data_IF_771296171764
#
_entry.id   IF_771296171764
#
_cell.length_a   1.000
_cell.length_b   1.000
_cell.length_c   1.000
_cell.angle_alpha   90.00
_cell.angle_beta   90.00
_cell.angle_gamma   90.00
#
_symmetry.space_group_name_H-M   'P 1'
#
loop_
_entity.id
_entity.type
_entity.pdbx_description
1 polymer ?
#
# COMPACT_ATOMS: atom_id res chain seq x y z
N UNK A 1 -0.42 -13.88 1.47
CA UNK A 1 0.67 -14.46 1.32
C UNK A 1 0.37 -16.23 2.09
N UNK A 2 0.93 -17.30 1.17
CA UNK A 2 0.72 -18.27 0.91
C UNK A 2 0.98 -19.43 2.10
N UNK A 3 0.81 -19.92 2.54
CA UNK A 3 1.38 -21.06 3.82
C UNK A 3 2.64 -21.02 3.70
N UNK A 4 2.72 -21.26 2.52
CA UNK A 4 4.39 -21.87 2.27
C UNK A 4 5.53 -20.77 2.52
N UNK A 5 4.91 -19.59 2.13
CA UNK A 5 5.58 -18.00 2.32
C UNK A 5 5.81 -17.77 3.64
N UNK A 6 4.41 -18.30 4.98
CA UNK A 6 4.61 -18.13 6.32
C UNK A 6 5.34 -18.92 6.59
N UNK A 7 6.03 -20.43 6.15
CA UNK A 7 6.80 -21.19 6.89
C UNK A 7 8.76 -20.95 6.43
N UNK A 8 8.49 -20.20 5.07
CA UNK A 8 9.73 -19.42 4.95
C UNK A 8 10.09 -18.19 6.36
N UNK A 9 8.61 -17.40 6.32
CA UNK A 9 8.97 -16.30 7.35
C UNK A 9 9.27 -16.52 8.70
N UNK A 10 8.72 -17.80 9.10
CA UNK A 10 9.26 -18.56 10.66
C UNK A 10 10.67 -19.22 10.39
N UNK A 11 11.07 -19.57 9.64
CA UNK A 11 12.28 -19.75 9.37
C UNK A 11 13.32 -18.67 9.20
N UNK A 12 12.94 -17.46 8.93
CA UNK A 12 13.91 -16.31 9.05
C UNK A 12 13.66 -15.93 10.53
N UNK A 13 12.56 -15.62 10.80
CA UNK A 13 12.75 -15.37 12.41
C UNK A 13 13.04 -16.16 13.01
N UNK A 14 13.26 -17.65 12.83
CA UNK A 14 14.25 -18.32 13.98
C UNK A 14 15.78 -18.08 13.58
N UNK A 15 16.38 -17.66 12.48
CA UNK A 15 17.16 -17.56 12.34
C UNK A 15 18.13 -16.43 12.97
N UNK A 16 17.26 -15.34 12.97
CA UNK A 16 17.57 -14.12 14.00
C UNK A 16 17.14 -14.48 15.04
N UNK A 17 16.41 -15.20 15.76
CA UNK A 17 15.72 -15.21 17.31
C UNK A 17 15.67 -16.67 17.04
N UNK A 18 16.76 -17.32 17.48
CA UNK A 18 16.79 -18.76 18.15
C UNK A 18 15.74 -19.27 19.05
N UNK A 19 15.67 -18.74 20.03
CA UNK A 19 14.26 -19.33 20.58
C UNK A 19 12.60 -19.11 20.16
N UNK A 20 12.45 -18.46 19.06
CA UNK A 20 11.44 -18.68 18.58
C UNK A 20 10.12 -19.99 18.08
N UNK A 21 9.67 -19.92 18.89
CA UNK A 21 9.16 -21.45 18.61
C UNK A 21 8.29 -21.09 17.21
N UNK A 22 7.99 -22.34 16.95
CA UNK A 22 7.44 -22.83 15.52
C UNK A 22 6.66 -24.19 15.47
N UNK A 23 5.59 -23.85 15.58
CA UNK A 23 4.45 -25.16 15.25
C UNK A 23 3.76 -25.06 14.19
N UNK A 24 2.86 -25.79 13.68
CA UNK A 24 2.04 -25.95 12.59
C UNK A 24 0.85 -25.58 13.05
N UNK A 25 0.26 -25.21 14.24
CA UNK A 25 -0.77 -24.60 14.78
C UNK A 25 -0.56 -22.80 14.80
N UNK A 26 0.51 -22.79 15.16
CA UNK A 26 1.18 -21.24 15.03
C UNK A 26 1.28 -20.82 13.46
N UNK A 27 1.89 -21.72 12.53
CA UNK A 27 1.83 -21.17 10.80
C UNK A 27 -0.05 -21.67 10.35
N UNK A 28 -0.62 -22.02 11.02
CA UNK A 28 -2.05 -21.79 10.11
C UNK A 28 -2.32 -20.73 10.96
N UNK A 29 -2.18 -20.17 12.66
CA UNK A 29 -2.60 -19.02 13.18
C UNK A 29 -2.56 -17.66 12.35
N UNK A 30 -1.22 -17.78 12.42
CA UNK A 30 -0.56 -16.47 11.58
C UNK A 30 -0.83 -16.58 10.04
N UNK A 31 -1.28 -17.71 9.44
CA UNK A 31 -1.55 -17.60 7.88
C UNK A 31 -2.90 -17.18 7.61
N UNK A 32 -3.60 -17.69 8.76
CA UNK A 32 -5.36 -16.87 8.89
C UNK A 32 -5.31 -15.37 8.26
N UNK A 33 -4.47 -14.48 9.55
CA UNK A 33 -3.78 -13.14 9.50
C UNK A 33 -3.22 -12.89 8.39
N UNK A 34 -2.27 -13.13 8.76
CA UNK A 34 -1.26 -12.58 7.00
C UNK A 34 -1.90 -13.10 5.79
N UNK A 35 -2.66 -13.39 5.60
CA UNK A 35 -3.33 -14.26 4.39
C UNK A 35 -3.53 -13.58 2.98
N UNK A 36 -4.00 -11.45 3.50
CA UNK A 36 -4.19 -10.85 2.86
C UNK A 36 -2.60 -10.07 2.39
N UNK A 37 -1.48 -10.00 3.27
CA UNK A 37 -0.24 -9.55 3.44
C UNK A 37 0.35 -10.11 2.28
N UNK A 38 1.67 -8.81 1.99
CA UNK A 38 2.30 -8.94 1.13
C UNK A 38 4.30 -9.70 1.76
N UNK A 39 4.53 -11.01 1.21
CA UNK A 39 5.68 -11.39 1.88
C UNK A 39 7.08 -10.67 1.58
N UNK A 40 6.71 -10.25 0.64
CA UNK A 40 8.22 -9.07 0.43
C UNK A 40 8.77 -8.10 1.54
N UNK A 41 7.12 -7.53 1.63
CA UNK A 41 6.97 -5.81 2.69
C UNK A 41 6.79 -6.86 4.22
N UNK A 42 6.73 -7.90 4.28
CA UNK A 42 6.32 -8.77 5.46
C UNK A 42 8.25 -8.51 5.87
N UNK A 43 8.76 -9.40 5.24
CA UNK A 43 10.58 -9.97 5.14
C UNK A 43 10.89 -8.87 5.20
N UNK A 44 10.80 -7.77 4.62
CA UNK A 44 11.50 -5.95 4.52
C UNK A 44 11.47 -5.37 6.46
N UNK A 45 10.26 -5.83 6.67
CA UNK A 45 10.18 -5.20 7.92
C UNK A 45 10.31 -6.03 9.09
N UNK A 46 10.44 -7.29 8.91
CA UNK A 46 11.47 -8.08 9.72
C UNK A 46 12.48 -7.98 9.40
N UNK A 47 13.50 -8.06 8.79
CA UNK A 47 14.99 -7.57 9.00
C UNK A 47 15.17 -5.92 9.21
N UNK A 48 13.82 -5.40 9.41
CA UNK A 48 14.38 -3.84 10.11
C UNK A 48 14.00 -4.06 11.63
N UNK A 49 13.19 -5.18 11.86
CA UNK A 49 12.89 -5.39 13.40
C UNK A 49 13.97 -6.19 13.55
N UNK A 50 14.55 -7.20 13.36
CA UNK A 50 15.74 -7.66 13.65
C UNK A 50 16.71 -6.71 13.96
N UNK A 51 17.21 -5.59 12.93
CA UNK A 51 18.03 -4.69 13.37
C UNK A 51 18.02 -3.85 14.24
N UNK A 52 16.54 -3.76 15.09
CA UNK A 52 16.24 -2.93 15.87
C UNK A 52 16.23 -3.35 17.11
N UNK A 53 15.27 -4.57 17.29
CA UNK A 53 14.86 -4.89 18.09
C UNK A 53 15.55 -6.52 18.41
N UNK A 54 15.77 -6.62 19.91
CA UNK A 54 16.15 -8.16 20.77
C UNK A 54 15.16 -9.18 20.57
N UNK A 55 14.11 -8.66 20.92
CA UNK A 55 12.98 -10.14 20.83
C UNK A 55 12.07 -10.40 19.48
N UNK A 56 11.52 -11.48 19.21
CA UNK A 56 10.71 -12.24 18.30
C UNK A 56 9.78 -10.81 18.09
N UNK A 57 9.69 -10.94 16.44
CA UNK A 57 8.41 -10.00 16.38
C UNK A 57 6.69 -10.45 16.33
N UNK A 58 6.04 -9.61 16.68
CA UNK A 58 4.37 -10.10 16.81
C UNK A 58 3.66 -9.42 15.15
N UNK A 59 2.94 -10.45 14.91
CA UNK A 59 2.46 -10.01 13.67
C UNK A 59 2.26 -8.60 13.33
N UNK A 60 1.20 -7.83 14.36
CA UNK A 60 1.13 -6.55 14.42
C UNK A 60 2.47 -5.68 13.77
N UNK A 61 3.82 -6.02 14.83
CA UNK A 61 5.33 -5.50 14.21
C UNK A 61 5.77 -5.45 12.67
N UNK A 62 4.89 -6.60 11.84
CA UNK A 62 5.72 -6.72 10.79
C UNK A 62 4.63 -6.86 9.74
N UNK A 63 3.65 -6.51 10.40
CA UNK A 63 2.62 -6.12 9.42
C UNK A 63 2.83 -5.05 8.40
N UNK A 64 2.24 -5.63 6.84
CA UNK A 64 2.80 -5.14 5.79
C UNK A 64 1.52 -5.97 4.47
N UNK A 65 1.08 -4.51 4.03
CA UNK A 65 0.13 -5.32 3.19
C UNK A 65 1.06 -4.54 1.42
N UNK A 66 0.35 -5.53 0.80
CA UNK A 66 0.45 -4.77 -0.59
C UNK A 66 0.10 -3.39 -0.82
N UNK A 67 0.46 -2.14 -1.43
CA UNK A 67 0.01 -1.09 -1.05
C UNK A 67 -1.18 -1.40 -2.45
N UNK A 68 -2.11 -0.22 -1.41
CA UNK A 68 -3.46 0.07 -2.17
C UNK A 68 -3.17 1.42 -3.05
N UNK A 69 -2.16 1.64 -3.10
CA UNK A 69 -1.81 3.29 -3.62
C UNK A 69 -1.97 2.50 -5.01
N UNK A 70 -2.08 1.59 -5.64
CA UNK A 70 -1.92 0.52 -6.94
C UNK A 70 -3.16 0.62 -7.55
N UNK A 71 -4.40 0.37 -6.79
CA UNK A 71 -5.63 0.75 -7.32
C UNK A 71 -5.97 2.19 -7.32
N UNK A 72 -5.26 3.05 -6.30
CA UNK A 72 -5.60 4.19 -6.61
C UNK A 72 -4.52 5.08 -7.63
N UNK A 73 -3.46 4.45 -8.34
CA UNK A 73 -2.85 4.46 -9.46
C UNK A 73 -3.35 4.44 -10.93
N UNK A 74 -4.27 3.49 -10.51
CA UNK A 74 -5.44 3.16 -12.02
C UNK A 74 -6.53 3.70 -12.06
N UNK A 75 -6.81 3.82 -10.84
CA UNK A 75 -7.98 5.12 -10.82
C UNK A 75 -7.50 6.55 -11.64
N UNK A 76 -6.27 6.86 -11.02
CA UNK A 76 -6.03 8.08 -11.46
C UNK A 76 -5.69 8.09 -12.54
N UNK A 77 -4.81 7.31 -13.35
CA UNK A 77 -5.02 7.12 -14.73
C UNK A 77 -6.04 6.83 -15.67
N UNK A 78 -7.03 6.02 -15.10
CA UNK A 78 -8.50 6.09 -15.64
C UNK A 78 -8.91 7.29 -15.93
N UNK A 79 -9.16 8.12 -14.95
CA UNK A 79 -9.42 8.99 -14.65
C UNK A 79 -8.58 10.26 -15.82
N UNK A 80 -7.63 10.41 -16.14
CA UNK A 80 -6.84 10.97 -17.02
C UNK A 80 -6.62 10.46 -18.32
N UNK A 81 -7.55 9.47 -18.79
CA UNK A 81 -7.34 8.94 -19.96
C UNK A 81 -8.79 9.16 -19.84
N UNK A 82 -10.12 9.46 -19.31
CA UNK A 82 -11.10 9.35 -19.65
C UNK A 82 -11.04 11.56 -19.93
N UNK A 83 -10.48 12.07 -19.17
CA UNK A 83 -10.10 13.36 -19.15
C UNK A 83 -9.08 14.07 -20.82
N UNK A 84 -8.65 12.69 -21.24
CA UNK A 84 -8.05 12.90 -22.54
C UNK A 84 -9.06 12.84 -23.52
N UNK A 85 -10.29 11.88 -23.11
CA UNK A 85 -11.15 11.54 -24.62
C UNK A 85 -12.04 12.50 -24.18
N UNK A 86 -12.19 13.57 -23.41
CA UNK A 86 -13.10 14.45 -23.50
C UNK A 86 -13.30 15.54 -24.64
N UNK A 87 -14.02 15.48 -25.56
CA UNK A 87 -13.61 16.64 -27.10
C UNK A 87 -13.05 17.70 -27.05
N UNK A 88 -12.01 18.16 -27.64
CA UNK A 88 -11.74 20.18 -27.96
C UNK A 88 -13.04 20.96 -27.31
N UNK A 89 -14.32 20.60 -27.68
CA UNK A 89 -15.60 21.70 -27.83
C UNK A 89 -15.91 21.87 -26.10
N UNK A 90 -16.03 20.79 -25.17
CA UNK A 90 -16.26 20.73 -23.87
C UNK A 90 -14.56 21.19 -23.13
N UNK A 91 -13.39 20.91 -23.66
CA UNK A 91 -12.20 21.74 -23.14
C UNK A 91 -12.46 23.19 -23.50
N UNK A 92 -13.20 23.63 -24.17
CA UNK A 92 -12.92 25.21 -24.75
C UNK A 92 -13.79 25.75 -23.38
N UNK A 93 -15.53 25.07 -23.87
CA UNK A 93 -16.29 25.38 -22.53
C UNK A 93 -15.74 25.18 -21.18
N UNK A 94 -14.88 24.83 -20.87
CA UNK A 94 -14.48 24.76 -19.25
C UNK A 94 -13.21 26.06 -19.17
N UNK A 95 -12.33 25.83 -20.40
CA UNK A 95 -11.55 27.21 -20.08
C UNK A 95 -12.34 28.36 -20.36
N UNK A 96 -13.52 28.69 -21.29
CA UNK A 96 -14.40 30.01 -21.01
C UNK A 96 -15.12 30.53 -20.01
N UNK A 97 -15.34 29.27 -19.16
CA UNK A 97 -16.18 29.49 -18.14
C UNK A 97 -14.94 29.82 -16.83
N UNK A 98 -13.63 29.21 -16.85
CA UNK A 98 -12.68 29.57 -15.59
C UNK A 98 -12.52 30.89 -16.06
N UNK A 99 -12.06 31.23 -16.99
CA UNK A 99 -11.21 32.56 -17.58
C UNK A 99 -12.48 33.55 -17.27
N UNK A 100 -14.31 33.15 -17.24
CA UNK A 100 -14.67 34.41 -16.70
C UNK A 100 -15.10 34.47 -14.81
N UNK A 101 -14.50 32.86 -14.21
CA UNK A 101 -14.29 33.03 -13.14
C UNK A 101 -13.69 33.95 -12.73
N UNK A 102 -12.22 33.98 -13.01
CA UNK A 102 -11.26 34.34 -13.01
C UNK A 102 -11.03 36.17 -13.35
N UNK A 103 -11.79 36.31 -14.04
CA UNK A 103 -12.14 37.72 -14.28
C UNK A 103 -13.26 38.43 -13.18
N UNK A 104 -13.83 37.46 -12.80
CA UNK A 104 -15.06 38.06 -12.03
C UNK A 104 -14.66 38.45 -10.42
N UNK A 105 -13.20 37.49 -9.57
CA UNK A 105 -12.30 37.48 -8.91
C UNK A 105 -11.36 38.19 -8.98
N UNK A 106 -11.01 39.06 -9.96
CA UNK A 106 -10.04 40.18 -10.31
C UNK A 106 -11.15 41.43 -10.36
N UNK A 107 -12.44 41.75 -10.69
CA UNK A 107 -13.14 42.81 -10.47
C UNK A 107 -13.79 42.84 -9.16
N UNK A 108 -14.22 41.59 -8.13
CA UNK A 108 -14.23 41.78 -6.80
C UNK A 108 -12.73 42.31 -5.80
N UNK A 109 -11.43 41.74 -6.24
CA UNK A 109 -10.74 42.71 -5.81
C UNK A 109 -10.02 43.78 -5.90
N UNK A 110 -10.50 44.81 -6.93
CA UNK A 110 -10.82 45.72 -6.91
C UNK A 110 -11.61 47.01 -5.89
#
# INVERSE_FOLDING_TARGET
MERDQVVELFRLIKSFYPNFEVSSEKVDAWHRIMKKMDFDRVVAKLEQHAAEKLFPPTIAEIAAYAPEENKHLEQIQKWREEAAKVSPEVKERFRKEFEKLAQKIEEKSK
#
